data_IF_838697702441
#
_entry.id   IF_838697702441
#
_cell.length_a   1.000
_cell.length_b   1.000
_cell.length_c   1.000
_cell.angle_alpha   90.00
_cell.angle_beta   90.00
_cell.angle_gamma   90.00
#
_symmetry.space_group_name_H-M   'P 1'
#
loop_
_entity.id
_entity.type
_entity.pdbx_description
1 polymer ?
#
# COMPACT_ATOMS: atom_id res chain seq x y z
N UNK A 1 13.14 -30.82 -9.50
CA UNK A 1 13.74 -30.16 -10.00
C UNK A 1 12.77 -29.57 -11.21
N UNK A 2 12.11 -28.91 -10.99
CA UNK A 2 10.71 -28.27 -12.13
C UNK A 2 11.59 -27.25 -12.50
N UNK A 3 11.76 -27.63 -13.72
CA UNK A 3 12.64 -26.54 -14.52
C UNK A 3 11.65 -25.87 -15.55
N UNK A 4 11.37 -24.98 -15.31
CA UNK A 4 10.25 -23.56 -16.28
C UNK A 4 8.95 -22.99 -15.17
N UNK A 5 9.51 -22.26 -14.70
CA UNK A 5 8.23 -21.67 -13.91
C UNK A 5 7.89 -20.08 -14.59
N UNK A 6 6.91 -20.81 -15.60
CA UNK A 6 5.65 -19.64 -15.82
C UNK A 6 4.92 -19.26 -14.66
N UNK A 7 5.10 -17.66 -14.71
CA UNK A 7 4.21 -17.29 -13.62
C UNK A 7 2.80 -16.35 -14.44
N UNK A 8 1.84 -17.23 -13.99
CA UNK A 8 0.61 -16.81 -14.68
C UNK A 8 0.31 -15.82 -13.24
N UNK A 9 -0.23 -14.11 -13.81
CA UNK A 9 -0.56 -13.22 -12.80
C UNK A 9 -2.32 -13.29 -13.33
N UNK A 10 -3.13 -12.81 -12.39
CA UNK A 10 -4.22 -12.36 -12.21
C UNK A 10 -4.20 -10.86 -12.65
N UNK A 11 -5.82 -10.43 -13.33
CA UNK A 11 -5.40 -9.20 -13.52
C UNK A 11 -5.83 -8.19 -12.93
N UNK A 12 -5.70 -8.29 -11.65
CA UNK A 12 -6.15 -7.65 -10.43
C UNK A 12 -4.39 -7.73 -9.46
N UNK A 13 -3.49 -8.22 -10.02
CA UNK A 13 -2.20 -8.69 -9.49
C UNK A 13 -1.01 -8.10 -10.43
N UNK A 14 -0.23 -7.63 -9.65
CA UNK A 14 1.56 -7.13 -10.16
C UNK A 14 2.49 -8.27 -9.63
N UNK A 15 2.99 -8.99 -10.70
CA UNK A 15 4.46 -9.69 -10.46
C UNK A 15 5.63 -8.35 -10.62
N UNK A 16 6.12 -8.64 -9.19
CA UNK A 16 7.50 -7.51 -9.00
C UNK A 16 8.41 -8.64 -9.51
N UNK A 17 9.91 -8.55 -9.89
CA UNK A 17 10.59 -9.57 -10.35
C UNK A 17 12.03 -8.55 -10.63
N UNK A 18 13.01 -9.14 -9.11
CA UNK A 18 13.74 -8.31 -8.91
C UNK A 18 15.31 -9.88 -9.31
N UNK A 19 16.18 -9.12 -9.89
CA UNK A 19 17.19 -9.91 -10.10
C UNK A 19 17.53 -9.82 -12.19
N UNK A 20 18.46 -10.15 -11.76
CA UNK A 20 18.95 -10.46 -13.28
C UNK A 20 20.46 -10.65 -13.71
N UNK A 21 21.36 -11.42 -14.24
CA UNK A 21 22.53 -11.65 -14.99
C UNK A 21 21.82 -10.95 -16.19
N UNK A 22 21.91 -9.43 -16.53
CA UNK A 22 22.07 -8.94 -17.33
C UNK A 22 22.75 -7.51 -17.18
N UNK A 23 23.80 -7.39 -17.99
CA UNK A 23 25.18 -6.68 -18.02
C UNK A 23 25.16 -5.17 -17.37
N UNK A 24 26.24 -5.43 -16.19
CA UNK A 24 26.89 -4.15 -16.26
C UNK A 24 26.94 -3.01 -16.15
N UNK A 25 25.81 -2.27 -16.00
CA UNK A 25 25.31 -0.81 -15.72
C UNK A 25 24.33 -1.22 -14.94
N UNK A 26 24.45 -0.43 -13.43
CA UNK A 26 24.58 -0.28 -12.32
C UNK A 26 22.54 0.46 -12.08
N UNK A 27 22.06 0.05 -12.81
CA UNK A 27 20.19 -0.24 -12.81
C UNK A 27 19.75 -1.60 -11.89
N UNK A 28 19.23 -1.14 -10.85
CA UNK A 28 18.28 -1.47 -9.82
C UNK A 28 16.74 -1.74 -11.10
N UNK A 29 17.06 -2.44 -12.12
CA UNK A 29 15.52 -2.64 -12.60
C UNK A 29 14.66 -3.39 -12.59
N UNK A 30 13.28 -2.98 -11.38
CA UNK A 30 12.56 -4.07 -10.92
C UNK A 30 11.40 -3.79 -12.29
N UNK A 31 11.44 -5.15 -13.06
CA UNK A 31 10.37 -5.49 -13.72
C UNK A 31 8.96 -5.88 -13.28
N UNK A 32 7.95 -4.52 -13.53
CA UNK A 32 6.69 -5.06 -12.84
C UNK A 32 5.76 -5.24 -14.39
N UNK A 33 4.84 -6.56 -14.51
CA UNK A 33 4.39 -6.76 -15.01
C UNK A 33 2.89 -7.20 -14.26
N UNK A 34 1.72 -6.70 -15.19
CA UNK A 34 0.29 -6.90 -14.29
C UNK A 34 -0.39 -7.50 -15.56
N UNK A 35 -1.36 -8.49 -14.84
CA UNK A 35 -2.32 -9.65 -15.34
C UNK A 35 -1.42 -10.05 -16.80
N UNK A 36 -0.43 -10.42 -17.10
CA UNK A 36 -0.07 -11.01 -17.84
C UNK A 36 1.09 -12.47 -17.53
N UNK A 37 1.25 -13.00 -18.28
CA UNK A 37 2.22 -14.51 -18.26
C UNK A 37 3.91 -13.76 -18.50
N UNK A 38 4.58 -14.73 -17.58
CA UNK A 38 6.18 -14.34 -17.68
C UNK A 38 6.58 -15.75 -17.53
N UNK A 39 7.75 -15.53 -18.35
CA UNK A 39 8.68 -17.47 -18.28
C UNK A 39 9.89 -16.38 -17.03
N UNK A 40 10.15 -16.89 -16.23
CA UNK A 40 11.43 -16.68 -15.15
C UNK A 40 12.67 -17.65 -14.79
N UNK A 41 13.47 -17.43 -14.79
CA UNK A 41 14.70 -18.11 -14.50
C UNK A 41 14.63 -18.07 -12.97
N UNK A 42 14.24 -19.83 -12.05
CA UNK A 42 14.08 -19.36 -10.85
C UNK A 42 15.61 -19.39 -10.00
N UNK A 43 16.70 -19.50 -10.39
CA UNK A 43 17.22 -19.36 -9.97
C UNK A 43 18.66 -17.92 -9.67
N UNK A 44 18.15 -17.17 -10.74
CA UNK A 44 18.92 -15.85 -10.92
C UNK A 44 17.69 -14.75 -10.24
N UNK A 45 16.22 -14.77 -10.42
CA UNK A 45 15.65 -13.68 -10.02
C UNK A 45 14.32 -14.54 -8.85
N UNK A 46 14.22 -13.58 -8.45
CA UNK A 46 13.26 -13.07 -7.16
C UNK A 46 11.70 -12.45 -7.55
N UNK A 47 10.86 -13.32 -7.43
CA UNK A 47 9.91 -13.19 -7.77
C UNK A 47 9.07 -12.82 -6.27
N UNK A 48 8.03 -11.67 -6.43
CA UNK A 48 6.92 -11.49 -5.45
C UNK A 48 5.51 -10.88 -6.10
N UNK A 49 4.57 -11.16 -5.40
CA UNK A 49 3.36 -11.00 -6.09
C UNK A 49 2.76 -9.63 -4.93
N UNK A 50 2.05 -8.23 -5.95
CA UNK A 50 1.56 -7.46 -5.12
C UNK A 50 0.32 -7.59 -5.27
N UNK A 51 -1.25 -7.89 -4.05
CA UNK A 51 -2.62 -7.39 -4.79
C UNK A 51 -2.55 -6.41 -4.81
N UNK A 52 -3.39 -5.65 -6.15
CA UNK A 52 -4.23 -4.83 -6.38
C UNK A 52 -5.61 -4.75 -5.90
N UNK A 53 -6.04 -5.45 -4.95
CA UNK A 53 -7.56 -5.45 -4.90
C UNK A 53 -7.74 -4.46 -3.81
N UNK A 54 -8.83 -4.03 -3.76
CA UNK A 54 -9.21 -3.38 -3.03
C UNK A 54 -9.51 -3.53 -1.36
N UNK A 55 -8.87 -3.09 -0.38
CA UNK A 55 -8.94 -3.52 0.53
C UNK A 55 -9.38 -2.44 1.68
N UNK A 56 -10.20 -2.62 2.46
CA UNK A 56 -11.21 -1.91 4.03
C UNK A 56 -10.39 -1.70 4.70
N UNK A 57 -10.23 -0.18 5.36
CA UNK A 57 -9.74 -0.25 6.84
C UNK A 57 -10.78 0.92 7.24
N UNK A 58 -11.26 0.43 8.47
CA UNK A 58 -12.31 0.72 9.12
C UNK A 58 -11.53 1.32 10.53
N UNK A 59 -11.54 2.73 10.91
CA UNK A 59 -10.85 3.55 11.87
C UNK A 59 -11.89 3.91 12.63
N UNK A 60 -11.69 4.11 14.13
CA UNK A 60 -12.72 5.24 15.31
C UNK A 60 -11.53 6.04 15.87
N UNK A 61 -11.71 6.75 16.22
CA UNK A 61 -10.70 7.97 16.63
C UNK A 61 -11.96 8.40 18.08
N UNK A 62 -11.58 7.49 19.27
CA UNK A 62 -13.03 8.19 20.30
C UNK A 62 -11.61 8.96 20.86
N UNK A 63 -12.44 9.70 21.75
CA UNK A 63 -11.87 10.60 22.97
C UNK A 63 -10.88 11.84 22.49
N UNK A 64 -11.17 12.33 21.48
CA UNK A 64 -10.45 13.45 20.55
C UNK A 64 -11.03 14.64 21.88
N UNK A 65 -10.28 15.26 22.55
CA UNK A 65 -10.67 16.62 23.31
C UNK A 65 -10.48 17.76 23.10
N UNK A 66 -11.78 18.35 22.48
CA UNK A 66 -11.38 19.60 21.76
C UNK A 66 -11.44 20.81 22.89
N UNK A 67 -10.61 21.37 22.47
CA UNK A 67 -10.72 23.35 23.22
C UNK A 67 -11.95 23.49 23.88
N UNK A 68 -13.25 22.93 23.52
CA UNK A 68 -14.31 23.67 24.49
C UNK A 68 -14.55 21.82 25.66
N UNK A 69 -14.09 21.49 25.36
CA UNK A 69 -14.01 20.05 26.65
C UNK A 69 -15.16 19.14 25.68
N UNK A 70 -15.74 19.40 24.57
CA UNK A 70 -16.46 18.42 24.42
C UNK A 70 -16.32 17.23 23.90
N UNK A 71 -16.11 16.28 24.20
CA UNK A 71 -15.56 15.15 23.17
C UNK A 71 -15.73 14.49 22.07
N UNK A 72 -15.31 14.13 20.85
CA UNK A 72 -15.65 13.55 19.19
C UNK A 72 -15.19 12.66 19.16
N UNK A 73 -16.23 11.82 18.80
CA UNK A 73 -16.18 10.18 18.43
C UNK A 73 -16.13 10.55 16.84
N UNK A 74 -14.84 9.98 16.16
CA UNK A 74 -15.27 9.93 14.15
C UNK A 74 -15.18 8.43 14.05
N UNK A 75 -16.14 8.35 13.32
CA UNK A 75 -16.06 7.01 12.78
C UNK A 75 -15.93 6.76 11.30
N UNK A 76 -14.74 6.76 10.47
CA UNK A 76 -14.66 6.26 9.29
C UNK A 76 -14.17 4.88 8.46
N UNK A 77 -14.66 4.76 7.31
CA UNK A 77 -14.52 3.56 6.06
C UNK A 77 -14.16 4.16 5.31
N UNK A 78 -12.69 3.51 4.88
CA UNK A 78 -11.75 3.68 3.86
C UNK A 78 -11.33 2.69 3.09
N UNK A 79 -11.78 2.82 1.76
CA UNK A 79 -11.28 2.08 0.77
C UNK A 79 -9.86 2.37 -0.16
N UNK A 80 -9.31 1.30 0.35
CA UNK A 80 -7.76 2.09 -0.01
C UNK A 80 -7.57 0.60 -1.77
N UNK A 81 -7.06 1.37 -2.32
CA UNK A 81 -6.16 0.46 -3.85
C UNK A 81 -5.12 1.14 -4.37
N UNK A 82 -4.11 0.29 -4.70
CA UNK A 82 -2.65 0.95 -5.17
C UNK A 82 -3.20 0.90 -6.82
N UNK A 83 -2.64 1.90 -7.48
CA UNK A 83 -3.65 2.55 -8.61
C UNK A 83 -1.94 1.53 -9.34
N UNK A 84 -3.23 0.56 -10.70
CA UNK A 84 -1.86 0.16 -11.66
C UNK A 84 -1.53 0.86 -12.80
N UNK A 85 -0.47 2.38 -12.07
CA UNK A 85 0.19 2.78 -12.64
C UNK A 85 1.61 2.83 -12.29
N UNK A 86 2.47 2.32 -13.56
CA UNK A 86 4.21 1.80 -13.21
C UNK A 86 4.69 2.64 -12.13
N UNK A 87 4.40 4.27 -12.50
CA UNK A 87 5.31 4.68 -11.32
C UNK A 87 4.63 4.38 -9.97
N UNK A 88 3.61 4.80 -9.91
CA UNK A 88 2.85 3.84 -8.42
C UNK A 88 3.26 2.57 -8.13
N UNK A 89 3.19 2.09 -8.79
CA UNK A 89 3.31 0.89 -8.74
C UNK A 89 4.88 -0.08 -8.17
N UNK A 90 5.85 0.84 -8.64
CA UNK A 90 7.33 1.10 -8.13
C UNK A 90 7.51 1.53 -7.06
N UNK A 91 6.62 2.43 -6.37
CA UNK A 91 6.85 3.41 -4.98
C UNK A 91 5.67 1.94 -3.87
N UNK A 92 4.52 1.77 -4.61
CA UNK A 92 4.31 0.40 -3.86
C UNK A 92 5.21 -0.94 -3.62
N UNK A 93 5.89 -1.13 -4.72
CA UNK A 93 6.08 -2.09 -5.10
C UNK A 93 7.85 -2.04 -3.33
N UNK A 94 8.14 -0.86 -3.23
CA UNK A 94 9.73 -0.66 -2.75
C UNK A 94 9.07 -0.47 -1.18
N UNK A 95 7.76 0.33 -1.27
CA UNK A 95 7.15 0.16 0.22
C UNK A 95 6.96 -1.17 1.01
N UNK A 96 6.42 -2.00 -0.08
CA UNK A 96 5.60 -3.08 0.47
C UNK A 96 5.71 -4.62 0.29
N UNK A 97 7.35 -4.27 -0.58
CA UNK A 97 7.45 -5.44 -0.76
C UNK A 97 7.89 -6.40 0.25
N UNK A 98 7.65 -7.55 0.55
CA UNK A 98 8.19 -8.35 1.66
C UNK A 98 6.91 -8.15 3.09
N UNK A 99 6.28 -7.31 3.07
CA UNK A 99 5.43 -7.31 3.96
C UNK A 99 4.05 -7.87 3.67
N UNK A 100 3.38 -8.24 4.80
CA UNK A 100 2.16 -8.90 5.01
C UNK A 100 0.92 -7.93 4.82
N UNK A 101 -0.57 -8.15 4.11
CA UNK A 101 -1.66 -7.62 3.91
C UNK A 101 -1.92 -6.78 5.43
N UNK A 102 -1.76 -7.70 6.59
CA UNK A 102 -1.82 -7.20 8.21
C UNK A 102 -0.63 -6.35 8.31
N UNK A 103 0.46 -6.54 7.95
CA UNK A 103 1.23 -5.20 8.04
C UNK A 103 1.05 -3.80 7.96
N UNK A 104 0.39 -4.01 6.30
CA UNK A 104 0.35 -2.73 4.94
C UNK A 104 -0.99 -2.30 6.24
N UNK A 105 -1.65 -2.96 6.37
CA UNK A 105 -3.09 -2.21 7.32
C UNK A 105 -2.54 -1.24 8.39
N UNK A 106 -2.10 -2.34 9.08
CA UNK A 106 -1.62 -1.41 10.42
C UNK A 106 -0.53 0.07 10.46
N UNK A 107 0.31 -0.07 9.54
CA UNK A 107 0.64 0.91 8.81
C UNK A 107 -0.15 2.00 8.40
N UNK A 108 -0.81 1.91 7.71
CA UNK A 108 -1.96 2.59 6.95
C UNK A 108 -3.04 3.14 8.08
N UNK A 109 -3.35 2.46 8.74
CA UNK A 109 -4.41 2.27 10.31
C UNK A 109 -3.72 3.73 11.03
N UNK A 110 -2.99 3.54 11.19
CA UNK A 110 -1.61 4.61 12.04
C UNK A 110 -1.47 5.83 11.26
N UNK A 111 -1.81 6.05 10.06
CA UNK A 111 -1.36 7.09 9.06
C UNK A 111 -1.89 7.77 8.86
N UNK A 112 -3.71 7.31 8.58
CA UNK A 112 -5.04 7.62 8.77
C UNK A 112 -5.41 8.39 10.39
N UNK A 113 -5.27 7.70 11.75
CA UNK A 113 -5.27 8.11 12.59
C UNK A 113 -4.80 9.74 12.78
N UNK A 114 -3.69 9.25 12.29
CA UNK A 114 -2.49 10.94 12.26
C UNK A 114 -2.85 11.94 11.69
N UNK A 115 -3.49 11.42 10.58
CA UNK A 115 -4.30 12.36 9.10
C UNK A 115 -5.51 12.86 9.89
N UNK A 116 -6.30 11.97 10.86
CA UNK A 116 -7.59 12.56 11.40
C UNK A 116 -7.54 13.23 12.86
N UNK A 117 -6.44 12.79 13.88
CA UNK A 117 -6.45 13.71 14.59
C UNK A 117 -5.34 15.05 14.67
N UNK A 118 -4.84 15.61 13.12
CA UNK A 118 -4.18 16.52 12.64
C UNK A 118 -5.46 17.66 12.14
N UNK A 119 -6.65 16.85 11.20
CA UNK A 119 -7.41 17.35 11.00
C UNK A 119 -8.71 18.29 12.06
N UNK A 120 -8.86 17.59 12.91
CA UNK A 120 -9.54 17.53 14.36
C UNK A 120 -8.72 18.35 15.33
N UNK A 121 -7.27 18.46 14.97
CA UNK A 121 -6.48 19.42 15.63
C UNK A 121 -6.51 20.95 15.24
N UNK A 122 -6.85 20.85 14.10
CA UNK A 122 -7.17 22.13 13.58
C UNK A 122 -8.50 22.67 13.24
N UNK A 123 -9.38 22.09 13.34
CA UNK A 123 -10.89 22.25 13.41
C UNK A 123 -11.39 22.79 14.78
N UNK A 124 -10.57 22.53 15.85
CA UNK A 124 -10.72 22.75 17.21
C UNK A 124 -9.98 24.03 17.65
N UNK A 125 -9.48 24.66 16.47
CA UNK A 125 -8.81 26.14 16.83
C UNK A 125 -9.71 26.88 16.32
N UNK A 126 -10.40 26.70 15.07
CA UNK A 126 -11.14 27.72 14.13
C UNK A 126 -12.68 27.34 14.97
N UNK A 127 -13.44 28.78 15.19
CA UNK A 127 -14.34 28.83 16.07
C UNK A 127 -15.55 28.22 15.67
N UNK A 128 -15.20 27.87 14.44
CA UNK A 128 -16.42 27.46 13.57
C UNK A 128 -17.63 26.41 13.87
N UNK A 129 -17.38 25.43 15.00
CA UNK A 129 -18.22 24.37 15.53
C UNK A 129 -18.90 25.09 16.51
N UNK A 130 -19.87 26.17 16.37
CA UNK A 130 -20.87 26.74 16.91
C UNK A 130 -22.46 25.85 16.08
N UNK A 131 -22.46 24.68 16.48
CA UNK A 131 -24.10 24.34 16.22
C UNK A 131 -24.53 24.74 17.38
#
# INVERSE_FOLDING_TARGET
MNMGNIHVVGPNEALIITGGLGCCCHSTQKRIIIGSWTWIWWLINNVQLLSLEIFTIKTNCENVQTVFGVPLCVKAIIHCRITNDLERLRFAAEQFLGMTISQIRVILLRTIDCHIRTILGKLSDEKYLCF
#
